data_IF_717747893650
#
_entry.id   IF_717747893650
#
_cell.length_a   1.000
_cell.length_b   1.000
_cell.length_c   1.000
_cell.angle_alpha   90.00
_cell.angle_beta   90.00
_cell.angle_gamma   90.00
#
_symmetry.space_group_name_H-M   'P 1'
#
loop_
_entity.id
_entity.type
_entity.pdbx_description
1 polymer ?
#
# COMPACT_ATOMS: atom_id res chain seq x y z
N UNK A 1 10.37 -24.25 -17.76
CA UNK A 1 9.05 -23.25 -17.04
C UNK A 1 8.60 -23.22 -15.78
N UNK A 2 8.70 -22.61 -15.19
CA UNK A 2 7.96 -22.65 -13.53
C UNK A 2 6.53 -22.19 -14.02
N UNK A 3 5.90 -23.65 -13.35
CA UNK A 3 4.73 -23.11 -12.93
C UNK A 3 4.25 -22.53 -11.61
N UNK A 4 4.12 -20.97 -12.14
CA UNK A 4 3.51 -20.35 -10.88
C UNK A 4 2.33 -21.16 -11.10
N UNK A 5 1.92 -20.93 -9.64
CA UNK A 5 0.66 -21.53 -9.17
C UNK A 5 -0.86 -21.38 -9.76
N UNK A 6 -0.87 -21.22 -10.66
CA UNK A 6 -2.13 -21.24 -11.34
C UNK A 6 -3.09 -22.12 -10.75
N UNK A 7 -3.62 -21.80 -9.62
CA UNK A 7 -4.71 -22.69 -9.01
C UNK A 7 -6.21 -22.22 -9.91
N UNK A 8 -7.05 -22.76 -10.62
CA UNK A 8 -7.82 -22.92 -11.40
C UNK A 8 -8.43 -21.99 -12.15
N UNK A 9 -8.99 -21.44 -13.03
CA UNK A 9 -9.04 -19.89 -13.94
C UNK A 9 -10.20 -19.64 -13.22
N UNK A 10 -11.21 -20.28 -13.04
CA UNK A 10 -12.44 -19.60 -12.08
C UNK A 10 -12.53 -18.93 -10.56
N UNK A 11 -11.40 -19.56 -9.67
CA UNK A 11 -10.90 -19.22 -8.64
C UNK A 11 -10.14 -17.90 -8.71
N UNK A 12 -9.35 -17.42 -9.88
CA UNK A 12 -8.80 -16.46 -10.22
C UNK A 12 -9.30 -15.53 -10.95
N UNK A 13 -10.51 -15.38 -11.53
CA UNK A 13 -11.41 -14.91 -11.93
C UNK A 13 -12.76 -14.65 -11.24
N UNK A 14 -12.83 -14.85 -10.44
CA UNK A 14 -13.37 -14.91 -9.21
C UNK A 14 -12.64 -13.82 -8.28
N UNK A 15 -11.50 -14.25 -7.67
CA UNK A 15 -10.58 -13.12 -7.28
C UNK A 15 -10.12 -12.00 -8.04
N UNK A 16 -10.54 -11.96 -9.26
CA UNK A 16 -10.02 -10.91 -10.06
C UNK A 16 -10.95 -9.87 -10.41
N UNK A 17 -12.67 -10.24 -9.98
CA UNK A 17 -13.75 -9.91 -10.71
C UNK A 17 -14.48 -9.24 -8.65
N UNK A 18 -13.73 -9.69 -7.82
CA UNK A 18 -13.85 -9.31 -6.36
C UNK A 18 -12.77 -8.11 -6.03
N UNK A 19 -11.76 -7.97 -6.54
CA UNK A 19 -10.52 -6.91 -6.42
C UNK A 19 -11.37 -5.89 -7.28
N UNK A 20 -11.44 -5.93 -8.65
CA UNK A 20 -11.87 -4.77 -9.25
C UNK A 20 -13.52 -4.24 -9.03
N UNK A 21 -13.38 -3.42 -8.03
CA UNK A 21 -14.37 -2.55 -7.38
C UNK A 21 -14.28 -1.09 -7.89
N UNK A 22 -14.92 -0.32 -8.30
CA UNK A 22 -14.55 1.18 -8.47
C UNK A 22 -13.60 2.15 -8.30
N UNK A 23 -12.79 1.76 -7.05
CA UNK A 23 -11.73 2.28 -6.38
C UNK A 23 -10.63 2.08 -7.45
N UNK A 24 -10.50 0.69 -7.79
CA UNK A 24 -9.19 0.36 -8.77
C UNK A 24 -9.81 1.03 -10.39
N UNK A 25 -10.93 1.24 -10.67
CA UNK A 25 -11.40 2.30 -12.04
C UNK A 25 -10.78 3.60 -11.63
N UNK A 26 -10.28 4.60 -10.60
CA UNK A 26 -10.11 5.11 -10.24
C UNK A 26 -8.44 5.41 -10.60
N UNK A 27 -7.95 4.18 -10.60
CA UNK A 27 -6.17 3.65 -10.38
C UNK A 27 -6.44 3.61 -11.87
N UNK A 28 -6.77 3.48 -12.75
CA UNK A 28 -6.66 3.48 -14.34
C UNK A 28 -6.68 4.86 -15.21
N UNK A 29 -7.11 5.72 -14.56
CA UNK A 29 -7.14 7.07 -14.70
C UNK A 29 -6.25 8.03 -14.30
N UNK A 30 -5.73 7.66 -12.99
CA UNK A 30 -4.43 8.38 -12.34
C UNK A 30 -3.30 7.91 -13.30
N UNK A 31 -2.50 8.88 -13.25
CA UNK A 31 -0.94 8.82 -13.64
C UNK A 31 -0.36 8.67 -12.87
N UNK A 32 -0.35 8.25 -11.32
CA UNK A 32 0.32 7.64 -10.39
C UNK A 32 -0.88 7.16 -9.68
N UNK A 33 -0.48 5.76 -9.21
CA UNK A 33 -1.12 4.61 -8.13
C UNK A 33 -0.49 4.61 -6.88
N UNK A 34 -0.91 4.95 -5.60
CA UNK A 34 -0.30 4.89 -4.35
C UNK A 34 -1.26 3.37 -3.64
N UNK A 35 -1.52 2.65 -3.75
CA UNK A 35 -1.85 0.99 -3.45
C UNK A 35 -1.38 0.98 -1.57
N UNK A 36 -2.45 0.78 -0.77
CA UNK A 36 -2.56 0.67 0.68
C UNK A 36 -3.28 -0.77 1.03
N UNK A 37 -3.24 -0.97 2.06
CA UNK A 37 -3.39 -2.21 2.47
C UNK A 37 -4.78 -1.90 3.08
N UNK A 38 -5.48 -0.81 3.57
CA UNK A 38 -6.98 -0.54 4.07
C UNK A 38 -6.98 0.75 4.22
N UNK A 39 -8.08 1.21 4.27
CA UNK A 39 -8.49 2.73 4.24
C UNK A 39 -8.14 3.05 5.53
N UNK A 40 -7.82 3.13 6.65
CA UNK A 40 -7.23 3.65 7.67
C UNK A 40 -5.60 4.66 6.83
N UNK A 41 -4.83 3.34 6.55
CA UNK A 41 -3.71 3.77 5.59
C UNK A 41 -3.70 4.38 4.37
N UNK A 42 -4.86 4.51 3.64
CA UNK A 42 -4.83 5.75 2.68
C UNK A 42 -5.71 7.29 3.04
N UNK A 43 -6.55 7.12 4.76
CA UNK A 43 -6.71 8.46 5.46
C UNK A 43 -5.58 9.11 5.71
N UNK A 44 -4.65 8.15 6.43
CA UNK A 44 -3.18 9.02 7.11
C UNK A 44 -2.59 9.54 6.02
N UNK A 45 -2.55 8.53 4.64
CA UNK A 45 -1.10 9.43 3.46
C UNK A 45 -2.32 10.42 3.16
N UNK A 46 -3.34 10.88 3.29
CA UNK A 46 -4.15 11.46 2.93
C UNK A 46 -3.85 12.93 3.70
N UNK A 47 -4.06 12.86 4.88
CA UNK A 47 -3.58 13.77 5.99
C UNK A 47 -2.19 14.24 5.57
N UNK A 48 -1.12 13.39 5.69
CA UNK A 48 0.14 13.77 5.63
C UNK A 48 0.22 14.42 4.24
N UNK A 49 -0.42 14.31 3.60
CA UNK A 49 0.07 14.66 1.73
C UNK A 49 -0.87 16.17 2.01
N UNK A 50 -1.70 16.52 2.72
CA UNK A 50 -1.90 17.68 3.04
C UNK A 50 -1.31 18.00 4.25
N UNK A 51 -0.66 17.98 5.19
CA UNK A 51 0.31 18.41 5.75
C UNK A 51 1.42 19.05 5.27
N UNK A 52 1.67 18.26 4.17
CA UNK A 52 3.18 18.28 3.65
C UNK A 52 2.98 19.32 2.30
N UNK A 53 1.96 20.28 1.83
CA UNK A 53 1.57 20.91 0.89
C UNK A 53 1.55 19.83 -0.51
N UNK A 54 1.37 18.51 -0.65
CA UNK A 54 1.13 17.87 -1.69
C UNK A 54 -0.39 17.58 -2.14
N UNK A 55 -0.26 18.19 -3.45
CA UNK A 55 -1.61 18.38 -3.82
C UNK A 55 -1.62 16.87 -4.41
N UNK A 56 -2.52 15.78 -4.52
CA UNK A 56 -2.65 14.71 -4.70
C UNK A 56 -3.27 15.01 -6.29
N UNK A 57 -4.49 15.64 -5.94
CA UNK A 57 -5.49 15.67 -7.16
C UNK A 57 -5.30 16.70 -8.00
N UNK A 58 -4.50 17.57 -7.70
CA UNK A 58 -3.64 18.22 -8.96
C UNK A 58 -2.24 17.54 -9.55
N UNK A 59 -1.91 16.53 -8.98
CA UNK A 59 -0.63 16.09 -9.74
C UNK A 59 -1.62 14.68 -10.16
N UNK A 60 -2.79 14.13 -10.17
CA UNK A 60 -3.81 13.06 -10.91
C UNK A 60 -3.07 11.61 -9.89
N UNK A 61 -3.07 12.06 -8.72
CA UNK A 61 -2.48 10.53 -8.26
C UNK A 61 -3.64 10.15 -7.19
N UNK A 62 -4.21 8.66 -7.59
CA UNK A 62 -5.02 8.35 -6.39
C UNK A 62 -4.29 7.28 -5.57
N UNK A 63 -5.02 7.20 -4.41
CA UNK A 63 -4.75 6.63 -3.18
C UNK A 63 -5.51 5.41 -3.13
N UNK A 64 -5.38 3.56 -3.14
CA UNK A 64 -6.37 2.80 -3.64
C UNK A 64 -6.29 1.74 -2.24
N UNK A 65 -7.31 1.80 -1.44
CA UNK A 65 -6.98 0.49 -0.44
C UNK A 65 -7.42 -0.61 -1.05
N UNK A 66 -6.93 -1.50 -1.15
CA UNK A 66 -7.58 -2.74 -1.46
C UNK A 66 -7.98 -4.01 -0.45
N UNK A 67 -7.83 -3.52 0.87
CA UNK A 67 -8.86 -4.66 1.76
C UNK A 67 -7.67 -5.68 1.53
N UNK A 68 -6.34 -5.88 2.22
CA UNK A 68 -5.43 -6.55 2.77
C UNK A 68 -4.08 -7.52 1.73
N UNK A 69 -2.98 -7.53 1.74
CA UNK A 69 -1.82 -8.23 1.41
C UNK A 69 -1.58 -9.05 0.01
N UNK A 70 -2.92 -9.49 0.16
CA UNK A 70 -3.38 -10.89 -0.79
C UNK A 70 -4.16 -9.88 -2.23
N UNK A 71 -4.38 -8.93 -1.63
CA UNK A 71 -5.44 -7.96 -2.98
C UNK A 71 -4.16 -7.45 -3.76
N UNK A 72 -3.12 -6.40 -2.76
CA UNK A 72 -2.10 -5.44 -2.95
C UNK A 72 -1.47 -6.26 -4.09
N UNK A 73 -0.85 -7.23 -4.25
CA UNK A 73 0.08 -8.18 -5.07
C UNK A 73 -0.62 -8.05 -6.24
N UNK A 74 -2.41 -8.24 -6.15
CA UNK A 74 -2.72 -8.42 -7.08
C UNK A 74 -2.86 -7.16 -8.36
N UNK A 75 -3.27 -5.83 -7.50
CA UNK A 75 -3.87 -4.68 -8.02
C UNK A 75 -2.33 -4.05 -8.64
N UNK A 76 -1.27 -4.37 -7.42
CA UNK A 76 0.22 -3.68 -7.82
C UNK A 76 0.58 -4.25 -9.05
N UNK A 77 0.58 -5.77 -9.68
CA UNK A 77 0.94 -6.85 -11.01
C UNK A 77 -0.39 -6.31 -11.56
N UNK A 78 -1.61 -5.58 -11.92
CA UNK A 78 -1.73 -5.13 -12.40
C UNK A 78 -1.55 -3.83 -12.99
N UNK A 79 -1.76 -3.14 -12.12
CA UNK A 79 -1.29 -2.39 -12.74
C UNK A 79 -0.11 -1.41 -13.29
N UNK A 80 1.01 -2.57 -12.84
CA UNK A 80 2.26 -2.71 -13.68
C UNK A 80 1.82 -3.11 -15.15
N UNK A 81 1.10 -4.50 -15.32
CA UNK A 81 1.13 -4.75 -16.33
C UNK A 81 0.49 -3.28 -17.30
N UNK A 82 -0.47 -2.80 -17.82
CA UNK A 82 -0.71 -1.36 -18.23
C UNK A 82 0.02 -0.53 -17.90
N UNK A 83 1.31 -0.77 -17.52
CA UNK A 83 2.29 0.46 -17.62
C UNK A 83 1.64 1.80 -16.97
N UNK A 84 1.31 1.51 -15.66
CA UNK A 84 0.76 2.89 -14.96
C UNK A 84 1.60 2.85 -13.97
N UNK A 85 2.11 4.34 -13.45
CA UNK A 85 3.36 4.01 -12.69
C UNK A 85 2.52 4.08 -11.06
N UNK A 86 3.34 2.64 -10.38
CA UNK A 86 2.54 2.39 -8.86
C UNK A 86 3.66 2.31 -8.61
N UNK A 87 3.39 3.21 -6.84
CA UNK A 87 3.92 2.57 -5.62
C UNK A 87 3.08 1.97 -5.02
N UNK A 88 3.55 1.34 -3.75
CA UNK A 88 3.23 -0.45 -3.24
C UNK A 88 3.53 0.08 -1.82
N UNK A 89 2.35 0.59 -0.70
CA UNK A 89 2.72 0.85 0.74
C UNK A 89 2.04 -0.46 1.72
N UNK A 90 3.01 -1.21 2.63
CA UNK A 90 2.24 -2.39 3.35
C UNK A 90 3.10 -2.44 4.38
N UNK A 91 1.94 -2.93 5.29
CA UNK A 91 2.81 -2.93 6.89
C UNK A 91 3.53 -4.44 7.33
N UNK A 92 4.41 -5.01 7.62
CA UNK A 92 5.25 -5.57 8.33
C UNK A 92 5.04 -6.14 9.56
N UNK A 93 3.95 -6.63 9.82
CA UNK A 93 3.33 -7.27 11.00
C UNK A 93 4.31 -9.00 11.33
N UNK A 94 4.49 -9.62 10.78
CA UNK A 94 5.41 -10.74 10.57
C UNK A 94 6.42 -11.10 9.64
N UNK A 95 7.38 -11.85 10.07
CA UNK A 95 8.61 -11.93 9.04
C UNK A 95 7.87 -13.46 8.51
N UNK A 96 7.34 -14.47 9.57
CA UNK A 96 6.79 -15.62 8.87
C UNK A 96 5.60 -15.29 7.68
N UNK A 97 5.25 -14.65 7.42
CA UNK A 97 4.31 -13.97 7.03
C UNK A 97 4.48 -14.47 5.05
N UNK A 98 4.08 -14.92 4.01
CA UNK A 98 4.17 -15.53 3.34
C UNK A 98 4.09 -14.19 2.00
N UNK A 99 2.90 -13.45 2.44
CA UNK A 99 2.45 -12.14 1.47
C UNK A 99 3.69 -11.47 1.80
N UNK A 100 4.38 -11.07 2.52
CA UNK A 100 5.85 -10.27 2.67
C UNK A 100 6.73 -11.01 1.63
N UNK A 101 6.95 -12.27 1.30
CA UNK A 101 8.09 -12.62 0.45
C UNK A 101 7.26 -12.43 -0.91
N UNK A 102 6.26 -12.77 -1.39
CA UNK A 102 5.16 -12.27 -2.41
C UNK A 102 5.91 -11.03 -2.88
N UNK A 103 5.10 -10.05 -1.40
CA UNK A 103 5.46 -8.52 -2.30
C UNK A 103 6.52 -7.82 -2.40
N UNK A 104 7.57 -8.46 -1.71
CA UNK A 104 9.10 -8.01 -1.86
C UNK A 104 9.75 -8.62 -3.31
N UNK A 105 8.87 -10.17 -3.79
CA UNK A 105 9.64 -10.49 -5.15
C UNK A 105 8.86 -9.72 -6.13
N UNK A 106 7.59 -9.21 -6.02
CA UNK A 106 6.99 -8.37 -6.86
C UNK A 106 7.67 -7.17 -7.28
N UNK A 107 8.24 -6.47 -6.26
CA UNK A 107 8.84 -5.45 -6.17
C UNK A 107 10.45 -5.25 -6.07
N UNK A 108 10.95 -6.47 -6.76
CA UNK A 108 12.05 -6.64 -6.95
C UNK A 108 13.23 -6.71 -5.68
N UNK A 109 13.02 -6.75 -4.33
CA UNK A 109 13.48 -6.75 -3.54
C UNK A 109 14.37 -7.73 -2.92
N UNK A 110 15.20 -7.98 -3.04
CA UNK A 110 16.03 -8.95 -2.16
C UNK A 110 15.84 -9.49 -0.64
N UNK A 111 14.82 -9.81 -0.28
CA UNK A 111 14.89 -10.04 1.71
C UNK A 111 15.31 -10.21 1.71
N UNK A 112 16.44 -10.45 3.09
CA UNK A 112 16.92 -10.73 4.13
C UNK A 112 16.32 -10.61 5.46
N UNK A 113 15.76 -11.84 6.55
CA UNK A 113 15.50 -12.14 7.77
C UNK A 113 16.34 -10.75 8.49
N UNK A 114 15.18 -10.20 9.34
CA UNK A 114 15.73 -8.87 10.53
C UNK A 114 15.55 -7.96 10.07
N UNK A 115 14.58 -7.31 9.97
CA UNK A 115 14.14 -6.20 9.05
C UNK A 115 13.96 -5.31 10.48
N UNK A 116 14.51 -4.72 11.09
CA UNK A 116 14.37 -4.09 12.28
C UNK A 116 13.50 -2.40 12.41
N UNK A 117 13.74 -1.98 10.99
CA UNK A 117 13.29 -0.31 10.48
C UNK A 117 12.37 -0.34 9.59
N UNK A 118 11.72 0.53 9.18
CA UNK A 118 10.85 0.80 7.69
C UNK A 118 11.76 0.78 6.57
N UNK A 119 11.53 0.07 5.50
CA UNK A 119 11.84 0.82 4.23
C UNK A 119 11.04 1.46 3.03
N UNK A 120 11.90 2.25 2.49
CA UNK A 120 11.07 3.29 1.82
C UNK A 120 12.26 3.41 0.55
N UNK A 121 11.58 2.97 -0.37
CA UNK A 121 12.50 2.68 -1.67
C UNK A 121 11.58 3.64 -3.19
N UNK A 122 12.25 3.62 -4.24
CA UNK A 122 11.96 4.50 -5.02
C UNK A 122 9.90 4.02 -5.53
N UNK A 123 9.88 2.45 -5.36
CA UNK A 123 8.52 2.26 -6.18
C UNK A 123 7.67 0.99 -5.00
N UNK A 124 8.33 1.36 -3.68
CA UNK A 124 7.63 0.81 -2.38
C UNK A 124 8.01 1.49 -1.47
N UNK A 125 7.22 1.43 0.11
CA UNK A 125 7.80 1.07 1.46
C UNK A 125 6.96 0.13 2.48
N UNK A 126 7.72 -0.26 3.01
CA UNK A 126 7.17 -1.56 3.88
C UNK A 126 7.49 -0.42 5.57
N UNK A 127 6.30 -1.12 6.43
CA UNK A 127 6.28 0.02 7.60
C UNK A 127 6.52 -1.14 8.47
N UNK A 128 7.23 -0.91 9.77
CA UNK A 128 7.25 -1.99 10.70
C UNK A 128 6.42 -1.40 11.80
N UNK A 129 5.95 0.14 11.43
CA UNK A 129 4.69 0.24 12.75
C UNK A 129 3.44 0.60 12.03
N UNK A 130 2.62 0.86 12.17
CA UNK A 130 1.63 1.21 11.79
C UNK A 130 1.36 2.82 11.47
N UNK A 131 1.00 3.22 10.16
CA UNK A 131 1.35 4.81 9.78
C UNK A 131 0.39 5.52 10.91
N UNK A 132 -1.00 5.17 11.14
CA UNK A 132 -1.66 5.83 11.82
C UNK A 132 -1.24 6.14 13.43
N UNK A 133 -0.19 5.18 14.15
CA UNK A 133 0.36 5.27 15.05
C UNK A 133 1.72 6.54 15.01
N UNK A 134 2.59 6.29 13.62
CA UNK A 134 3.27 7.36 13.82
C UNK A 134 2.96 9.01 13.29
N UNK A 135 1.64 9.04 12.99
CA UNK A 135 1.05 10.62 12.87
C UNK A 135 0.37 10.71 13.94
N UNK A 136 0.30 9.82 14.78
CA UNK A 136 -0.47 10.35 16.13
C UNK A 136 0.70 10.90 16.80
N UNK A 137 1.60 10.72 17.15
CA UNK A 137 2.59 10.91 17.73
C UNK A 137 2.86 11.90 17.36
N UNK A 138 3.49 12.38 15.86
CA UNK A 138 3.69 13.48 15.38
C UNK A 138 2.71 14.90 15.89
N UNK A 139 1.17 14.13 15.53
CA UNK A 139 0.20 15.38 15.46
C UNK A 139 0.28 16.10 17.51
N UNK A 140 0.76 14.81 18.06
CA UNK A 140 0.34 15.11 19.59
C UNK A 140 2.22 15.44 19.81
N UNK A 141 2.94 15.42 19.57
CA UNK A 141 4.09 16.49 19.46
C UNK A 141 3.85 17.77 19.04
N UNK A 142 3.45 17.77 17.87
CA UNK A 142 2.88 19.51 17.71
C UNK A 142 2.19 20.64 18.10
N UNK A 143 1.09 19.47 18.38
CA UNK A 143 -0.56 19.79 18.88
C UNK A 143 -0.39 20.20 20.13
N UNK A 144 0.09 19.31 21.31
CA UNK A 144 0.04 19.76 23.03
C UNK A 144 -1.28 19.80 23.44
N UNK A 145 -2.52 18.88 22.16
CA UNK A 145 -3.93 19.09 23.04
C UNK A 145 -4.09 17.83 24.00
N UNK A 146 -2.98 17.12 24.78
CA UNK A 146 -3.15 16.67 26.09
C UNK A 146 -3.36 17.31 27.53
N UNK A 147 -3.14 19.19 27.31
CA UNK A 147 -3.02 19.85 28.52
C UNK A 147 -4.06 20.16 28.46
N UNK A 148 -5.31 20.10 28.19
CA UNK A 148 -6.47 20.62 28.06
C UNK A 148 -7.63 19.43 28.71
N UNK A 149 -7.07 17.84 28.38
CA UNK A 149 -8.27 17.01 28.79
C UNK A 149 -7.88 16.34 30.36
N UNK A 150 -6.86 16.26 30.67
CA UNK A 150 -7.03 16.27 31.90
C UNK A 150 -7.49 17.18 33.54
#
# INVERSE_FOLDING_TARGET
MASFGIDSPSKQLKKFTTTINPLVNEGFFADKVVLVEGESNKAALEVVSEYSGVDLDGNNISIIPVGGKGNLLVAYLMFRGFEIPTYIIWDFDKESDEQNKYLFNAVGYDFKQGIRSSIIKKNFAVLNKNLEDVIKKDLEQKTGIYYLAN
#
